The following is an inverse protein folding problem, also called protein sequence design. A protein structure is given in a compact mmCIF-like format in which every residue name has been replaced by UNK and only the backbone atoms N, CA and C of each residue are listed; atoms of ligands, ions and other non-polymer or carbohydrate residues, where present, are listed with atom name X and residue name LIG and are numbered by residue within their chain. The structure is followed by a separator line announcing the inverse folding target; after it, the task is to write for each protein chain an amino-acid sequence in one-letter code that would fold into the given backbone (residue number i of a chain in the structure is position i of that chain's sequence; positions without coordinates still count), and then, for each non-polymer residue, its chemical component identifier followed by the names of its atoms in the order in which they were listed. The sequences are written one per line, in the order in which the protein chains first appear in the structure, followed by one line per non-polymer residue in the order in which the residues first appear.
data_IF_856433096341
#
_entry.id   IF_856433096341
#
_cell.length_a   1.000
_cell.length_b   1.000
_cell.length_c   1.000
_cell.angle_alpha   90.00
_cell.angle_beta   90.00
_cell.angle_gamma   90.00
#
_symmetry.space_group_name_H-M   'P 1'
#
loop_
_entity.id
_entity.type
_entity.pdbx_description
1 polymer ?
#
# COMPACT_ATOMS: atom_id res chain seq x y z
N UNK A 1 -20.66 28.60 -13.91
CA UNK A 1 -21.40 26.95 -13.38
C UNK A 1 -22.60 27.44 -12.08
N UNK A 2 -23.69 27.02 -11.80
CA UNK A 2 -24.55 27.22 -11.08
C UNK A 2 -24.26 26.68 -10.08
N UNK A 3 -24.34 25.39 -10.10
CA UNK A 3 -24.02 24.77 -8.69
C UNK A 3 -23.05 23.55 -8.99
N UNK A 4 -21.65 24.15 -8.71
CA UNK A 4 -20.19 23.64 -8.39
C UNK A 4 -20.90 22.05 -7.28
N UNK A 5 -21.53 22.51 -6.47
CA UNK A 5 -21.48 21.07 -5.42
C UNK A 5 -22.77 19.57 -5.66
N UNK A 6 -23.25 20.18 -6.36
CA UNK A 6 -23.96 19.51 -7.29
C UNK A 6 -23.27 18.71 -8.42
N UNK A 7 -22.76 19.46 -8.75
CA UNK A 7 -21.36 19.08 -10.17
C UNK A 7 -20.68 18.22 -9.74
N UNK A 8 -19.83 18.23 -8.07
CA UNK A 8 -18.86 17.44 -7.68
C UNK A 8 -19.14 16.21 -6.97
N UNK A 9 -20.40 16.39 -6.48
CA UNK A 9 -21.35 15.34 -5.61
C UNK A 9 -21.02 14.14 -6.98
N UNK A 10 -21.94 14.62 -7.84
CA UNK A 10 -22.22 13.72 -8.97
C UNK A 10 -20.65 13.29 -9.88
N UNK A 11 -19.93 13.87 -9.77
CA UNK A 11 -18.36 13.76 -10.21
C UNK A 11 -17.94 12.53 -9.27
N UNK A 12 -17.98 12.70 -8.35
CA UNK A 12 -17.79 12.06 -7.08
C UNK A 12 -18.37 10.61 -7.30
N UNK A 13 -19.48 10.75 -7.55
CA UNK A 13 -20.67 9.05 -7.96
C UNK A 13 -20.57 8.43 -8.67
N UNK A 14 -20.04 9.10 -9.75
CA UNK A 14 -19.77 8.96 -11.20
C UNK A 14 -18.67 7.38 -10.74
N UNK A 15 -17.72 7.32 -10.17
CA UNK A 15 -16.76 6.76 -9.63
C UNK A 15 -16.89 5.46 -9.31
N UNK A 16 -18.19 5.28 -8.80
CA UNK A 16 -18.62 3.82 -8.12
C UNK A 16 -19.63 3.54 -9.34
N UNK A 17 -19.35 3.52 -10.27
CA UNK A 17 -20.08 2.99 -11.71
C UNK A 17 -19.39 1.37 -12.15
N UNK A 18 -20.33 0.95 -12.67
CA UNK A 18 -20.00 -0.86 -13.05
C UNK A 18 -19.68 -0.83 -14.51
N UNK A 19 -19.37 -1.73 -14.95
CA UNK A 19 -19.75 -1.79 -16.71
C UNK A 19 -20.79 -2.02 -17.38
N UNK A 20 -21.55 -1.56 -18.14
CA UNK A 20 -23.02 -1.22 -18.89
C UNK A 20 -23.69 -0.06 -18.22
N UNK A 21 -23.29 0.97 -17.08
CA UNK A 21 -23.78 1.83 -16.58
C UNK A 21 -23.70 3.07 -17.50
N UNK A 22 -23.83 3.24 -18.81
CA UNK A 22 -23.59 4.57 -19.07
C UNK A 22 -23.91 5.33 -18.75
N UNK A 23 -24.86 5.61 -18.18
CA UNK A 23 -25.26 6.90 -17.44
C UNK A 23 -24.87 7.68 -16.57
N UNK A 24 -23.53 6.51 -16.01
CA UNK A 24 -22.54 6.75 -15.39
C UNK A 24 -21.38 7.50 -15.57
N UNK A 25 -21.18 7.15 -16.76
CA UNK A 25 -19.90 7.15 -17.70
C UNK A 25 -20.29 8.81 -18.40
N UNK A 26 -21.52 8.72 -18.90
CA UNK A 26 -21.87 9.99 -19.51
C UNK A 26 -21.88 11.20 -18.54
N UNK A 27 -22.36 10.79 -16.92
CA UNK A 27 -22.30 11.92 -15.82
C UNK A 27 -20.56 12.02 -15.50
N UNK A 28 -19.59 10.86 -15.51
CA UNK A 28 -18.27 11.25 -15.38
C UNK A 28 -17.89 11.83 -16.64
N UNK A 29 -18.27 11.80 -17.29
CA UNK A 29 -17.91 13.14 -18.96
C UNK A 29 -18.00 14.18 -18.78
N UNK A 30 -19.29 14.52 -18.50
CA UNK A 30 -20.25 15.96 -18.69
C UNK A 30 -19.25 16.51 -17.38
N UNK A 31 -19.51 15.90 -15.97
CA UNK A 31 -19.12 16.58 -15.10
C UNK A 31 -17.49 17.05 -14.85
N UNK A 32 -16.08 15.80 -15.52
CA UNK A 32 -15.46 16.09 -15.32
C UNK A 32 -15.16 17.41 -16.18
N UNK A 33 -15.43 17.49 -17.63
CA UNK A 33 -15.60 18.71 -18.67
C UNK A 33 -16.09 19.94 -17.95
N UNK A 34 -17.16 20.14 -17.28
CA UNK A 34 -17.72 21.19 -16.49
C UNK A 34 -16.85 22.34 -16.26
N UNK A 35 -16.54 21.09 -15.15
CA UNK A 35 -15.94 21.33 -13.25
C UNK A 35 -14.07 22.12 -14.29
N UNK A 36 -13.29 21.23 -15.23
CA UNK A 36 -12.43 22.03 -15.26
C UNK A 36 -12.64 23.33 -16.02
N UNK A 37 -13.65 23.68 -17.27
CA UNK A 37 -14.11 24.31 -17.80
C UNK A 37 -14.46 25.56 -16.95
N UNK A 38 -15.31 25.48 -15.70
CA UNK A 38 -15.62 26.56 -15.30
C UNK A 38 -14.93 27.67 -15.12
N UNK A 39 -15.52 28.80 -15.32
CA UNK A 39 -14.91 30.35 -14.72
C UNK A 39 -15.28 30.12 -13.04
N UNK A 40 -14.82 29.80 -12.36
CA UNK A 40 -14.67 30.06 -10.52
C UNK A 40 -14.79 31.52 -10.29
N UNK A 41 -15.45 31.98 -9.87
CA UNK A 41 -15.87 33.34 -9.29
C UNK A 41 -14.51 33.51 -7.84
N UNK A 42 -14.22 33.18 -7.07
CA UNK A 42 -13.44 32.34 -5.45
C UNK A 42 -13.23 31.21 -5.35
N UNK A 43 -11.52 31.78 -5.75
CA UNK A 43 -10.48 30.06 -6.45
C UNK A 43 -9.62 29.54 -4.97
N UNK A 44 -9.88 30.92 -3.85
CA UNK A 44 -9.93 30.55 -2.48
C UNK A 44 -10.94 30.17 -1.82
N UNK A 45 -12.13 29.43 -2.12
CA UNK A 45 -13.49 28.88 -1.87
C UNK A 45 -12.86 27.44 -1.53
N UNK A 46 -13.52 26.79 -0.14
CA UNK A 46 -13.42 25.74 0.46
C UNK A 46 -13.91 24.71 -1.01
N UNK A 47 -15.22 25.33 -1.65
CA UNK A 47 -15.48 24.51 -2.68
C UNK A 47 -14.65 24.23 -4.28
N UNK A 48 -13.74 25.33 -4.36
CA UNK A 48 -12.83 25.44 -5.31
C UNK A 48 -11.48 24.44 -4.60
N UNK A 49 -11.17 24.46 -3.24
CA UNK A 49 -9.77 23.37 -2.78
C UNK A 49 -10.72 22.42 -2.88
N UNK A 50 -12.23 22.27 -2.39
CA UNK A 50 -12.42 20.17 -2.83
C UNK A 50 -12.62 20.25 -4.15
N UNK A 51 -12.82 20.96 -4.70
CA UNK A 51 -13.00 20.84 -6.50
C UNK A 51 -12.09 20.05 -7.13
N UNK A 52 -10.59 20.99 -6.76
CA UNK A 52 -9.13 20.91 -7.31
C UNK A 52 -8.79 19.59 -6.58
N UNK A 53 -9.29 18.82 -5.46
CA UNK A 53 -8.68 17.66 -4.86
C UNK A 53 -9.27 16.80 -5.69
N UNK A 54 -10.61 16.13 -5.57
CA UNK A 54 -11.16 15.62 -6.32
C UNK A 54 -10.95 15.14 -7.79
N UNK A 55 -10.59 16.04 -8.56
CA UNK A 55 -10.19 16.60 -9.67
C UNK A 55 -9.01 15.96 -10.02
N UNK A 56 -7.68 16.06 -9.33
CA UNK A 56 -6.83 15.45 -9.06
C UNK A 56 -6.95 13.63 -8.80
N UNK A 57 -7.91 13.45 -7.72
CA UNK A 57 -8.27 11.65 -7.67
C UNK A 57 -9.11 11.67 -7.09
N UNK A 58 -10.54 10.80 -7.07
CA UNK A 58 -11.95 11.00 -6.70
C UNK A 58 -11.40 10.58 -5.70
N UNK A 59 -12.34 10.66 -4.59
CA UNK A 59 -12.79 10.05 -3.04
C UNK A 59 -12.47 8.69 -3.37
N UNK A 60 -13.53 8.13 -4.09
CA UNK A 60 -13.46 6.78 -4.16
C UNK A 60 -12.12 5.97 -4.51
N UNK A 61 -11.07 6.47 -5.22
CA UNK A 61 -9.73 6.09 -5.25
C UNK A 61 -8.30 6.24 -4.28
N UNK A 62 -9.04 7.10 -3.10
CA UNK A 62 -8.14 7.60 -2.49
C UNK A 62 -8.29 6.80 -0.98
N UNK A 63 -6.58 6.83 -0.56
CA UNK A 63 -6.43 6.16 0.40
C UNK A 63 -6.94 6.62 1.89
N UNK A 64 -8.21 6.28 2.32
CA UNK A 64 -8.92 6.74 3.49
C UNK A 64 -7.83 7.95 4.38
N UNK A 65 -6.87 6.92 4.72
CA UNK A 65 -5.91 8.06 5.61
C UNK A 65 -5.37 9.44 5.22
N UNK A 66 -4.87 9.18 3.98
CA UNK A 66 -4.59 10.59 3.34
C UNK A 66 -5.56 11.35 3.09
N UNK A 67 -6.67 11.08 2.70
CA UNK A 67 -7.79 11.80 2.80
C UNK A 67 -8.42 12.42 4.21
N UNK A 68 -8.42 11.67 5.20
CA UNK A 68 -8.76 11.81 6.24
C UNK A 68 -7.57 13.32 6.85
N UNK A 69 -6.18 13.02 6.65
CA UNK A 69 -5.37 14.20 6.86
C UNK A 69 -5.30 15.41 6.16
N UNK A 70 -6.00 15.02 4.95
CA UNK A 70 -6.07 16.66 3.80
C UNK A 70 -7.46 16.44 4.57
N UNK A 71 -8.51 16.51 4.71
CA UNK A 71 -9.79 17.09 5.09
C UNK A 71 -9.93 17.44 6.60
N UNK A 72 -8.74 16.91 7.60
CA UNK A 72 -8.87 17.34 8.58
C UNK A 72 -8.55 18.88 8.83
N UNK A 73 -7.88 19.45 8.11
CA UNK A 73 -7.07 20.80 7.40
C UNK A 73 -8.18 21.51 6.97
N UNK A 74 -8.60 21.11 5.29
CA UNK A 74 -9.78 21.93 4.80
C UNK A 74 -10.82 22.13 5.47
N UNK A 75 -11.28 20.92 6.53
CA UNK A 75 -12.38 21.14 7.48
C UNK A 75 -12.46 22.42 8.72
N UNK A 76 -10.84 22.44 9.02
CA UNK A 76 -11.10 23.25 10.13
C UNK A 76 -11.22 24.81 9.36
N UNK A 77 -10.75 25.07 7.57
CA UNK A 77 -11.12 26.72 7.53
C UNK A 77 -12.58 26.59 6.85
N UNK A 78 -13.52 25.51 6.86
CA UNK A 78 -15.00 25.76 6.94
C UNK A 78 -15.83 26.65 8.02
N UNK A 79 -16.79 27.71 7.62
CA UNK A 79 -17.57 28.87 8.03
C UNK A 79 -18.37 27.71 8.87
N UNK A 80 -18.75 26.87 9.18
CA UNK A 80 -19.83 26.08 9.38
C UNK A 80 -19.33 24.98 10.09
N UNK A 81 -17.95 24.47 10.06
CA UNK A 81 -17.21 23.54 10.83
C UNK A 81 -17.75 22.96 12.58
N UNK A 82 -18.20 22.18 12.09
CA UNK A 82 -18.56 21.67 14.00
C UNK A 82 -17.14 21.23 15.09
N UNK A 83 -16.60 22.36 15.71
CA UNK A 83 -15.68 22.10 16.91
C UNK A 83 -15.53 20.77 17.38
N UNK A 84 -16.44 20.17 17.82
CA UNK A 84 -16.38 18.83 18.70
C UNK A 84 -15.97 17.90 17.79
N UNK A 85 -16.16 18.04 16.47
CA UNK A 85 -16.08 16.89 15.44
C UNK A 85 -14.85 16.86 14.99
N UNK A 86 -14.28 18.39 14.45
CA UNK A 86 -12.70 18.37 14.18
C UNK A 86 -11.64 18.07 15.57
N UNK A 87 -12.06 18.40 16.68
CA UNK A 87 -10.78 18.37 17.95
C UNK A 87 -11.07 16.51 18.02
N UNK A 88 -12.73 15.78 17.94
CA UNK A 88 -12.34 14.30 18.15
C UNK A 88 -11.19 13.62 16.89
N UNK A 89 -11.89 14.31 15.47
CA UNK A 89 -11.04 13.35 13.96
C UNK A 89 -9.80 14.14 14.74
N UNK A 90 -8.98 15.33 15.37
CA UNK A 90 -7.67 15.20 15.21
C UNK A 90 -6.90 14.50 16.41
N UNK A 91 -7.88 14.30 17.01
CA UNK A 91 -7.68 13.14 18.88
C UNK A 91 -7.32 11.30 18.07
N UNK A 92 -8.27 11.04 17.21
CA UNK A 92 -8.67 9.89 16.89
C UNK A 92 -7.27 9.80 15.83
N UNK A 93 -7.09 10.79 14.65
CA UNK A 93 -5.94 10.88 13.81
C UNK A 93 -4.65 10.34 14.62
N UNK A 94 -3.97 11.03 15.70
CA UNK A 94 -2.99 11.32 16.61
C UNK A 94 -2.92 9.48 16.98
N UNK A 95 -4.21 9.02 17.78
CA UNK A 95 -3.84 7.69 18.28
C UNK A 95 -3.53 6.35 17.49
N UNK A 96 -4.12 6.90 16.11
CA UNK A 96 -3.90 5.85 14.94
C UNK A 96 -2.68 6.12 14.68
N UNK A 97 -2.24 7.17 14.64
CA UNK A 97 -0.63 7.61 14.00
C UNK A 97 0.20 7.07 15.18
N UNK A 98 -0.07 7.14 16.12
CA UNK A 98 0.86 6.72 17.15
C UNK A 98 0.99 5.51 17.03
N UNK A 99 0.06 4.36 16.81
CA UNK A 99 0.15 2.71 16.90
C UNK A 99 0.56 2.45 15.22
N UNK A 100 0.86 2.82 14.44
CA UNK A 100 1.41 3.40 13.15
C UNK A 100 2.80 3.45 13.69
N UNK A 101 3.17 4.05 14.19
CA UNK A 101 4.61 4.76 14.64
C UNK A 101 5.33 2.96 15.23
N UNK A 102 4.30 2.89 16.21
CA UNK A 102 5.34 1.24 16.80
C UNK A 102 5.06 0.58 15.64
N UNK A 103 4.20 -0.11 14.96
CA UNK A 103 4.58 -0.73 13.77
C UNK A 103 5.27 -0.65 13.09
N UNK A 104 5.80 0.82 12.83
CA UNK A 104 7.26 1.25 11.98
C UNK A 104 8.46 0.90 12.55
N UNK A 105 8.55 0.98 13.90
CA UNK A 105 9.50 0.75 14.88
C UNK A 105 10.18 -0.97 14.51
N UNK A 106 9.05 -1.72 14.91
CA UNK A 106 9.06 -2.98 14.90
C UNK A 106 9.77 -3.42 13.24
N UNK A 107 9.30 -2.97 12.18
CA UNK A 107 9.49 -3.22 10.90
C UNK A 107 10.73 -2.53 11.11
N UNK A 108 11.66 -1.80 11.49
CA UNK A 108 12.75 -1.18 11.13
C UNK A 108 13.60 -2.26 12.06
N UNK A 109 13.11 -2.57 13.09
CA UNK A 109 13.99 -3.36 13.84
C UNK A 109 14.30 -4.50 13.06
N UNK A 110 13.10 -5.37 12.51
CA UNK A 110 13.29 -6.24 11.41
C UNK A 110 14.09 -6.23 10.40
N UNK A 111 14.39 -5.41 9.71
CA UNK A 111 15.32 -4.72 8.53
C UNK A 111 16.62 -4.18 8.59
N UNK A 112 16.49 -3.83 10.13
CA UNK A 112 17.85 -3.70 10.32
C UNK A 112 18.79 -4.91 11.00
N UNK A 113 17.97 -6.05 11.91
CA UNK A 113 17.96 -7.23 11.62
C UNK A 113 18.31 -8.01 10.67
N UNK A 114 17.74 -8.29 9.50
CA UNK A 114 18.30 -9.32 8.21
C UNK A 114 19.59 -8.63 7.85
N UNK A 115 19.62 -7.01 8.08
CA UNK A 115 21.56 -6.48 7.86
C UNK A 115 21.00 -6.81 6.24
N UNK A 116 20.33 -6.81 4.96
CA UNK A 116 19.95 -7.23 3.62
C UNK A 116 21.17 -5.72 3.16
N UNK A 117 20.55 -4.66 3.36
CA UNK A 117 21.21 -3.79 2.40
C UNK A 117 22.36 -3.09 2.30
N UNK A 118 23.61 -3.58 3.15
CA UNK A 118 24.73 -3.33 2.94
C UNK A 118 25.53 -4.66 1.74
N UNK A 119 24.37 -5.31 1.81
CA UNK A 119 24.84 -7.24 0.99
C UNK A 119 24.28 -7.18 -0.11
N UNK A 120 22.55 -6.57 -0.39
CA UNK A 120 22.64 -6.54 -1.46
C UNK A 120 22.45 -4.90 -1.90
N UNK A 121 23.88 -4.38 -2.16
CA UNK A 121 23.93 -2.63 -2.71
C UNK A 121 23.34 -2.55 -3.78
N UNK A 122 23.05 -3.52 -5.03
CA UNK A 122 22.80 -3.07 -6.36
C UNK A 122 21.21 -2.74 -6.14
N UNK A 123 20.26 -3.24 -5.25
CA UNK A 123 18.86 -3.09 -4.81
C UNK A 123 18.19 -1.46 -4.07
N UNK A 124 17.17 -1.37 -4.14
CA UNK A 124 16.36 -0.47 -3.69
C UNK A 124 16.25 -0.78 -2.30
N UNK A 125 16.28 -0.14 -1.48
CA UNK A 125 16.17 -0.09 -0.16
C UNK A 125 14.71 0.99 0.05
N UNK A 126 13.49 0.37 0.23
CA UNK A 126 12.55 0.44 0.22
C UNK A 126 11.68 0.54 1.35
N UNK A 127 12.12 0.22 2.26
CA UNK A 127 11.57 -0.07 3.87
C UNK A 127 10.12 0.72 4.17
N UNK A 128 10.84 2.18 4.14
CA UNK A 128 9.55 3.50 4.61
C UNK A 128 8.35 2.83 3.50
N UNK A 129 8.72 3.21 2.01
CA UNK A 129 7.52 3.41 1.07
C UNK A 129 6.86 1.77 1.02
N UNK A 130 7.48 0.84 1.29
CA UNK A 130 6.30 -0.69 1.37
C UNK A 130 5.62 -0.51 2.83
N UNK A 131 6.50 -0.17 3.84
CA UNK A 131 5.34 -0.09 5.30
C UNK A 131 4.19 0.78 4.54
N UNK A 132 4.68 2.44 4.23
CA UNK A 132 3.67 3.53 3.80
C UNK A 132 2.47 2.82 2.94
N UNK A 133 2.57 1.80 2.06
CA UNK A 133 1.71 1.15 1.60
C UNK A 133 1.44 0.59 1.82
N UNK A 134 1.78 -0.67 2.64
CA UNK A 134 1.16 -1.59 3.63
C UNK A 134 -0.08 -1.04 4.41
N UNK A 135 0.08 0.90 4.89
CA UNK A 135 -0.78 1.58 5.71
C UNK A 135 -2.09 1.85 4.80
N UNK A 136 -1.57 2.03 3.25
CA UNK A 136 -3.09 2.66 2.48
C UNK A 136 -3.99 0.88 2.74
N UNK A 137 -3.52 0.20 2.27
CA UNK A 137 -3.71 -0.68 1.89
C UNK A 137 -4.44 -1.58 2.97
N UNK A 138 -4.06 -1.97 4.47
CA UNK A 138 -4.32 -2.60 5.37
C UNK A 138 -5.33 -1.65 6.29
N UNK A 139 -6.26 -2.18 6.86
CA UNK A 139 -7.13 -1.77 7.60
C UNK A 139 -6.44 -1.45 8.84
N UNK A 140 -6.90 0.41 9.72
CA UNK A 140 -6.22 1.00 10.46
C UNK A 140 -6.37 0.77 11.82
N UNK A 141 -7.14 -0.14 12.33
CA UNK A 141 -7.91 -0.46 13.24
C UNK A 141 -6.27 -1.39 14.44
N UNK A 142 -6.04 -1.46 15.32
CA UNK A 142 -5.27 -1.67 16.03
C UNK A 142 -4.81 -3.29 16.09
N UNK A 143 -6.20 -3.81 15.70
CA UNK A 143 -6.00 -5.58 15.76
C UNK A 143 -5.50 -5.95 14.54
N UNK A 144 -5.04 -4.66 13.55
CA UNK A 144 -4.81 -5.35 12.34
C UNK A 144 -3.50 -5.38 12.34
N UNK A 145 -2.39 -4.63 13.16
CA UNK A 145 -1.30 -4.27 13.25
C UNK A 145 -0.45 -5.30 12.18
N UNK A 146 -0.55 -6.88 12.96
CA UNK A 146 0.37 -7.73 12.79
C UNK A 146 0.50 -8.19 10.98
N UNK A 147 -1.50 -7.78 10.34
CA UNK A 147 -1.12 -7.42 9.00
C UNK A 147 -0.73 -6.68 8.17
N UNK A 148 -0.69 -5.26 8.87
CA UNK A 148 0.67 -4.26 8.28
C UNK A 148 1.80 -4.54 8.11
N UNK A 149 2.73 -5.37 9.22
CA UNK A 149 3.61 -5.69 9.38
C UNK A 149 4.08 -7.27 8.50
N UNK A 150 3.45 -7.49 8.72
CA UNK A 150 3.03 -9.01 7.16
C UNK A 150 3.39 -8.52 5.99
N UNK A 151 2.60 -7.77 5.57
CA UNK A 151 2.57 -6.59 4.60
C UNK A 151 3.16 -6.31 3.96
N UNK A 152 4.20 -5.55 4.72
CA UNK A 152 5.68 -4.61 5.25
C UNK A 152 6.59 -5.82 4.83
N UNK A 153 6.61 -6.83 5.11
CA UNK A 153 7.65 -7.89 4.78
C UNK A 153 7.66 -7.99 3.54
N UNK A 154 6.15 -8.51 2.96
CA UNK A 154 6.41 -9.45 1.97
C UNK A 154 6.54 -8.14 0.86
N UNK A 155 6.32 -7.52 0.91
CA UNK A 155 6.28 -6.23 -0.13
C UNK A 155 7.43 -5.63 -0.31
N UNK A 156 8.43 -5.42 0.33
CA UNK A 156 9.79 -5.50 0.87
C UNK A 156 10.79 -6.40 0.09
N UNK A 157 10.43 -7.43 0.79
CA UNK A 157 11.20 -8.87 0.11
C UNK A 157 10.39 -9.30 -1.47
N UNK A 158 9.37 -8.69 -2.35
CA UNK A 158 8.97 -8.56 -3.80
C UNK A 158 9.97 -7.49 -4.16
N UNK A 159 9.98 -6.22 -3.66
CA UNK A 159 11.00 -5.15 -4.51
C UNK A 159 12.44 -5.71 -4.39
N UNK A 160 13.06 -6.54 -3.38
CA UNK A 160 14.14 -7.12 -3.68
C UNK A 160 14.23 -8.43 -4.63
N UNK A 161 13.25 -9.05 -4.88
CA UNK A 161 12.92 -10.04 -5.91
C UNK A 161 13.00 -9.22 -7.37
N UNK A 162 11.87 -8.35 -7.60
CA UNK A 162 11.73 -7.39 -8.63
C UNK A 162 13.44 -7.15 -9.25
N UNK A 163 14.42 -6.28 -7.89
CA UNK A 163 15.69 -5.72 -8.59
C UNK A 163 16.61 -7.33 -9.07
N UNK A 164 16.78 -8.13 -8.28
CA UNK A 164 17.25 -9.60 -8.36
C UNK A 164 17.05 -9.94 -9.88
N UNK A 165 15.86 -9.72 -10.40
CA UNK A 165 15.23 -10.49 -11.76
C UNK A 165 15.58 -9.49 -12.69
N UNK A 166 15.07 -8.31 -12.40
CA UNK A 166 15.32 -7.60 -13.81
C UNK A 166 16.28 -6.49 -13.84
N UNK A 167 17.31 -6.17 -12.23
CA UNK A 167 18.84 -5.06 -12.49
C UNK A 167 19.65 -6.69 -12.88
N UNK A 168 20.20 -7.68 -11.86
CA UNK A 168 21.27 -8.28 -11.30
C UNK A 168 21.31 -9.11 -11.59
N UNK A 169 20.18 -10.22 -11.46
CA UNK A 169 20.67 -11.44 -11.81
C UNK A 169 21.24 -11.93 -12.81
N UNK A 170 21.65 -13.09 -13.75
CA UNK A 170 21.90 -13.53 -14.90
C UNK A 170 21.04 -14.90 -14.90
N UNK A 171 20.54 -14.88 -16.57
CA UNK A 171 19.56 -16.03 -16.57
C UNK A 171 19.81 -17.06 -15.72
N UNK A 172 21.41 -17.45 -16.10
CA UNK A 172 21.24 -18.84 -15.31
C UNK A 172 21.46 -18.83 -13.72
N UNK A 173 21.64 -17.46 -13.16
CA UNK A 173 21.40 -17.62 -11.54
C UNK A 173 19.66 -17.68 -11.43
N UNK A 174 19.26 -17.24 -12.25
CA UNK A 174 17.56 -16.95 -11.85
C UNK A 174 17.08 -18.20 -11.98
N UNK A 175 17.35 -19.12 -12.80
CA UNK A 175 17.08 -20.52 -12.96
C UNK A 175 17.47 -21.27 -11.96
N UNK A 176 18.35 -20.88 -11.23
CA UNK A 176 18.71 -21.99 -10.05
C UNK A 176 18.06 -21.10 -9.28
N UNK A 177 18.04 -19.55 -8.64
CA UNK A 177 16.93 -19.19 -7.48
C UNK A 177 15.70 -19.54 -7.50
N UNK A 178 15.08 -19.52 -8.71
CA UNK A 178 13.68 -20.29 -9.18
C UNK A 178 13.27 -21.69 -8.61
N UNK A 179 14.39 -22.13 -8.96
CA UNK A 179 14.50 -23.55 -8.56
C UNK A 179 14.62 -24.00 -6.74
N UNK A 180 15.43 -22.96 -6.69
CA UNK A 180 15.49 -22.89 -5.02
C UNK A 180 14.47 -22.84 -4.31
N UNK A 181 13.30 -21.70 -4.93
CA UNK A 181 11.84 -21.27 -4.31
C UNK A 181 11.11 -22.55 -4.37
N UNK A 182 11.00 -22.84 -5.77
CA UNK A 182 10.04 -23.89 -5.90
C UNK A 182 10.35 -25.08 -5.53
N UNK A 183 11.49 -25.69 -5.05
CA UNK A 183 11.98 -27.06 -4.16
C UNK A 183 11.51 -26.46 -2.13
N UNK A 184 11.51 -25.12 -2.07
CA UNK A 184 11.70 -24.79 -0.73
C UNK A 184 12.31 -25.33 -0.20
N UNK A 185 13.65 -25.87 -0.07
CA UNK A 185 14.72 -27.09 0.66
C UNK A 185 15.59 -25.75 1.27
N UNK A 186 16.10 -25.56 2.30
CA UNK A 186 17.36 -25.01 2.61
C UNK A 186 18.58 -25.42 2.19
N UNK A 187 18.85 -26.89 1.86
CA UNK A 187 19.62 -27.05 1.25
C UNK A 187 20.36 -26.69 -0.64
N UNK A 188 19.15 -25.57 -0.91
CA UNK A 188 19.25 -25.61 -2.29
C UNK A 188 20.55 -24.09 -1.61
N UNK A 189 20.34 -23.41 -0.72
CA UNK A 189 21.58 -22.47 -0.42
C UNK A 189 23.12 -22.83 -1.12
N UNK A 190 23.17 -24.68 -1.39
CA UNK A 190 24.33 -24.67 -2.02
C UNK A 190 24.84 -24.80 -3.04
N UNK A 191 23.67 -24.29 -4.41
CA UNK A 191 23.82 -23.86 -5.29
C UNK A 191 23.76 -22.71 -5.68
N UNK A 192 23.06 -21.61 -4.90
CA UNK A 192 23.29 -20.51 -5.39
C UNK A 192 24.54 -19.42 -5.19
N UNK A 193 24.18 -18.36 -5.82
CA UNK A 193 25.43 -17.63 -5.62
C UNK A 193 25.38 -16.65 -4.70
N UNK A 194 26.54 -16.45 -3.68
CA UNK A 194 26.86 -16.11 -2.28
C UNK A 194 25.30 -14.41 -2.14
N UNK A 195 25.00 -13.91 -2.54
CA UNK A 195 24.28 -12.91 -2.24
C UNK A 195 22.71 -13.31 -2.22
N UNK A 196 22.52 -14.37 -3.75
CA UNK A 196 21.06 -15.16 -3.61
C UNK A 196 20.91 -15.83 -2.49
N UNK A 197 21.98 -16.63 -1.51
CA UNK A 197 21.65 -17.26 -0.74
C UNK A 197 21.44 -15.97 0.58
N UNK A 198 22.33 -15.28 0.85
CA UNK A 198 21.68 -14.34 1.77
C UNK A 198 20.08 -14.28 2.20
N UNK A 199 19.79 -13.81 0.49
CA UNK A 199 18.57 -13.03 0.42
C UNK A 199 17.40 -14.73 0.77
N UNK A 200 17.84 -15.71 0.06
CA UNK A 200 16.97 -16.57 -0.30
C UNK A 200 16.58 -17.29 1.18
N UNK A 201 17.47 -17.22 1.87
CA UNK A 201 17.96 -17.20 3.41
C UNK A 201 16.53 -16.66 4.23
N UNK A 202 16.31 -15.22 4.11
CA UNK A 202 16.05 -14.14 4.52
C UNK A 202 14.42 -14.48 4.26
N UNK A 203 14.11 -14.55 2.66
CA UNK A 203 12.82 -14.62 2.39
C UNK A 203 12.28 -16.20 3.22
N UNK A 204 12.91 -17.30 2.98
CA UNK A 204 12.60 -18.45 3.75
C UNK A 204 12.57 -17.94 5.31
N UNK A 205 13.15 -18.00 5.75
CA UNK A 205 13.11 -17.43 7.21
C UNK A 205 11.93 -16.76 7.63
N UNK A 206 11.66 -15.56 6.59
CA UNK A 206 10.41 -14.58 7.10
C UNK A 206 8.89 -15.55 6.60
N UNK A 207 9.02 -16.05 5.22
CA UNK A 207 7.87 -17.01 5.14
C UNK A 207 7.55 -17.19 5.94
N UNK A 208 8.47 -18.78 6.74
CA UNK A 208 8.24 -19.54 7.65
C UNK A 208 8.10 -19.06 8.99
N UNK A 209 8.26 -18.07 9.25
CA UNK A 209 7.90 -16.80 10.87
C UNK A 209 6.63 -16.80 10.51
N UNK A 210 6.04 -16.28 9.52
CA UNK A 210 4.35 -16.20 8.98
C UNK A 210 3.31 -16.84 8.98
N UNK A 211 3.95 -18.37 8.43
CA UNK A 211 3.17 -19.26 8.83
C UNK A 211 3.43 -19.90 10.13
N UNK A 212 4.58 -19.89 10.89
CA UNK A 212 4.13 -20.46 12.35
C UNK A 212 3.09 -19.15 13.42
N UNK A 213 3.59 -17.94 12.85
CA UNK A 213 2.63 -17.27 13.71
C UNK A 213 0.97 -17.54 13.36
N UNK A 214 0.66 -17.90 11.91
CA UNK A 214 -0.82 -17.94 11.72
C UNK A 214 -0.91 -19.97 12.16
N UNK A 215 0.06 -20.47 12.38
CA UNK A 215 -0.41 -21.91 12.83
C UNK A 215 -0.41 -21.43 14.83
N UNK A 216 0.45 -20.72 15.37
CA UNK A 216 0.40 -20.41 16.73
C UNK A 216 -0.62 -19.82 16.97
N UNK A 217 -1.19 -18.78 16.38
CA UNK A 217 -2.80 -17.98 16.67
C UNK A 217 -4.00 -18.47 16.08
N UNK A 218 -4.02 -18.84 14.76
CA UNK A 218 -5.29 -19.72 14.12
C UNK A 218 -5.26 -20.81 13.95
N UNK A 219 -4.24 -22.00 14.47
CA UNK A 219 -4.20 -23.06 13.72
C UNK A 219 -4.18 -23.93 12.49
N UNK A 220 -3.62 -22.79 11.74
CA UNK A 220 -3.72 -22.89 10.30
C UNK A 220 -2.46 -23.05 9.80
N UNK A 221 -2.01 -24.26 9.14
CA UNK A 221 -0.93 -23.76 8.42
C UNK A 221 -0.98 -23.77 6.61
N UNK A 222 -0.73 -22.38 6.92
CA UNK A 222 -0.62 -21.36 5.37
C UNK A 222 0.76 -21.26 4.94
N UNK A 223 1.49 -22.42 4.97
CA UNK A 223 3.32 -22.29 4.57
C UNK A 223 2.95 -22.83 3.30
N UNK A 224 2.18 -24.05 2.49
CA UNK A 224 1.82 -24.10 1.24
C UNK A 224 1.71 -22.87 0.45
N UNK A 225 0.46 -21.91 1.18
CA UNK A 225 -0.05 -21.21 0.41
C UNK A 225 0.96 -20.23 -0.11
N UNK A 226 1.82 -19.74 1.42
CA UNK A 226 2.71 -18.71 0.98
C UNK A 226 3.61 -19.25 0.51
N UNK A 227 4.22 -20.50 -0.14
CA UNK A 227 5.67 -20.57 -1.19
C UNK A 227 4.92 -21.07 -2.46
N UNK A 228 3.83 -21.05 -2.44
CA UNK A 228 2.92 -21.11 -3.95
C UNK A 228 2.95 -19.42 -4.04
N UNK A 229 2.84 -18.31 -3.77
CA UNK A 229 2.60 -16.95 -3.85
C UNK A 229 3.61 -16.86 -4.29
N UNK A 230 4.99 -16.84 -3.71
CA UNK A 230 6.25 -16.15 -4.00
C UNK A 230 6.96 -16.99 -5.02
N UNK A 231 6.48 -18.56 -5.60
CA UNK A 231 6.77 -19.32 -6.50
C UNK A 231 6.52 -18.34 -7.68
N UNK A 232 7.10 -18.26 -8.73
CA UNK A 232 6.88 -17.75 -9.97
C UNK A 232 5.84 -18.74 -10.58
N UNK A 233 5.04 -18.14 -11.23
CA UNK A 233 4.35 -19.09 -11.88
C UNK A 233 4.80 -18.95 -13.49
N UNK A 234 5.47 -19.29 -13.91
CA UNK A 234 5.64 -19.68 -15.40
C UNK A 234 4.98 -20.57 -15.95
N UNK A 235 4.17 -19.78 -16.62
CA UNK A 235 3.14 -20.29 -17.72
C UNK A 235 3.85 -21.39 -18.52
N UNK A 236 3.75 -22.78 -18.86
CA UNK A 236 4.07 -23.89 -19.59
C UNK A 236 3.09 -23.29 -21.31
#
# INVERSE_FOLDING_TARGET
MKDIKGMLSLYEASFMSYEGEKILDEANSFTSFNLRQGIHDDESSFVFEEMNHSLELPLHRRFQRLEARWYIESYKNRKDANKVLLEAAKLEFNIVQSNIQQDLIEMLRWWKGMGLAPKLSFSRDRLMECFFWAVGVAPLEPKFSNLRKSLTKVVYLITLIDDIYDVYGTLDELELFTTAVESWDINALKILPEYMKIFFLALYNTVNELAYDALKEKGHDILPYLVKAVTPNIPN
#
